data_IF_896301046608
#
_entry.id   IF_896301046608
#
_cell.length_a   1.000
_cell.length_b   1.000
_cell.length_c   1.000
_cell.angle_alpha   90.00
_cell.angle_beta   90.00
_cell.angle_gamma   90.00
#
_symmetry.space_group_name_H-M   'P 1'
#
loop_
_entity.id
_entity.type
_entity.pdbx_description
1 polymer ?
#
# COMPACT_ATOMS: atom_id res chain seq x y z
N UNK A 1 24.53 -22.46 -0.67
CA UNK A 1 23.54 -21.99 -0.12
C UNK A 1 22.32 -20.94 -0.96
N UNK A 2 20.99 -21.73 -1.11
CA UNK A 2 20.27 -20.69 -1.96
C UNK A 2 19.40 -20.26 -0.76
N UNK A 3 19.51 -18.99 -1.03
CA UNK A 3 18.32 -18.08 -0.33
C UNK A 3 17.14 -18.17 -0.85
N UNK A 4 16.22 -19.13 -0.61
CA UNK A 4 14.71 -19.13 -0.81
C UNK A 4 14.16 -17.72 -0.45
N UNK A 5 13.85 -16.55 -1.34
CA UNK A 5 12.92 -15.67 -1.53
C UNK A 5 11.79 -16.06 -0.89
N UNK A 6 11.04 -16.30 0.62
CA UNK A 6 10.10 -16.72 0.32
C UNK A 6 9.16 -15.96 -0.37
N UNK A 7 8.35 -16.40 -0.57
CA UNK A 7 6.98 -15.39 -1.42
C UNK A 7 6.35 -14.33 -0.97
N UNK A 8 6.73 -13.59 -0.48
CA UNK A 8 5.71 -12.47 0.61
C UNK A 8 4.43 -12.39 -0.41
N UNK A 9 3.47 -13.32 0.02
CA UNK A 9 2.01 -12.99 0.08
C UNK A 9 1.53 -11.96 0.41
N UNK A 10 0.80 -11.07 -0.02
CA UNK A 10 0.93 -9.98 0.78
C UNK A 10 -1.08 -10.15 1.11
N UNK A 11 -1.00 -10.17 2.79
CA UNK A 11 -2.84 -10.14 2.55
C UNK A 11 -3.11 -8.76 2.01
N UNK A 12 -4.26 -9.17 1.37
CA UNK A 12 -5.51 -8.40 1.17
C UNK A 12 -6.36 -9.53 1.45
N UNK A 13 -6.22 -9.58 3.59
CA UNK A 13 -7.76 -9.74 3.56
C UNK A 13 -8.63 -8.99 3.71
N UNK A 14 -9.79 -8.85 2.60
CA UNK A 14 -10.99 -8.26 2.64
C UNK A 14 -11.31 -8.86 3.55
N UNK A 15 -12.19 -8.04 4.78
CA UNK A 15 -12.73 -8.64 5.82
C UNK A 15 -13.72 -9.69 5.30
N UNK A 16 -14.14 -11.28 5.63
CA UNK A 16 -14.60 -11.90 5.30
C UNK A 16 -16.54 -11.28 5.73
N UNK A 17 -17.26 -11.99 4.72
CA UNK A 17 -19.06 -11.81 4.85
C UNK A 17 -19.12 -11.51 6.07
N UNK A 18 -18.51 -12.53 7.34
CA UNK A 18 -18.88 -13.25 8.45
C UNK A 18 -18.47 -11.83 9.23
N UNK A 19 -17.17 -11.19 9.10
CA UNK A 19 -16.39 -10.19 9.85
C UNK A 19 -17.32 -8.74 9.54
N UNK A 20 -17.93 -8.28 8.42
CA UNK A 20 -18.19 -7.28 7.94
C UNK A 20 -19.78 -7.69 8.58
N UNK A 21 -20.32 -8.57 8.95
CA UNK A 21 -21.36 -8.28 9.15
C UNK A 21 -21.44 -8.68 11.37
N UNK A 22 -20.38 -9.01 11.97
CA UNK A 22 -20.10 -8.30 13.08
C UNK A 22 -19.70 -7.07 13.32
N UNK A 23 -19.06 -6.71 12.21
CA UNK A 23 -18.34 -4.91 12.93
C UNK A 23 -20.18 -4.48 12.72
N UNK A 24 -21.12 -4.52 11.80
CA UNK A 24 -22.30 -3.47 11.49
C UNK A 24 -23.41 -3.86 12.42
N UNK A 25 -22.99 -5.49 13.60
CA UNK A 25 -24.08 -5.74 14.75
C UNK A 25 -23.20 -4.95 16.28
N UNK A 26 -22.07 -4.48 15.97
CA UNK A 26 -21.12 -3.83 16.98
C UNK A 26 -21.85 -2.11 16.39
N UNK A 27 -21.99 -1.80 15.73
CA UNK A 27 -22.85 -0.61 14.83
C UNK A 27 -23.88 0.18 15.76
N UNK A 28 -25.13 -1.41 15.66
CA UNK A 28 -26.28 -1.47 15.94
C UNK A 28 -26.41 -1.56 17.24
N UNK A 29 -25.51 -2.11 18.04
CA UNK A 29 -25.44 -2.12 20.19
C UNK A 29 -24.67 -0.63 20.22
N UNK A 30 -23.84 0.03 19.60
CA UNK A 30 -23.53 1.47 20.17
C UNK A 30 -24.61 2.72 19.87
N UNK A 31 -25.47 2.12 18.92
CA UNK A 31 -26.79 3.67 18.74
C UNK A 31 -27.59 3.65 20.11
N UNK A 32 -27.50 1.91 20.98
CA UNK A 32 -27.97 1.79 22.16
C UNK A 32 -27.46 2.56 23.12
N UNK A 33 -26.02 2.95 23.53
CA UNK A 33 -25.08 3.28 24.38
C UNK A 33 -25.39 4.54 24.22
N UNK A 34 -25.58 5.48 23.19
CA UNK A 34 -25.33 6.84 22.77
C UNK A 34 -26.11 7.94 23.76
N UNK A 35 -27.29 7.71 24.61
CA UNK A 35 -27.58 8.32 25.41
C UNK A 35 -27.47 8.65 26.48
N UNK A 36 -26.31 8.79 26.98
CA UNK A 36 -25.80 9.46 28.24
C UNK A 36 -24.14 9.44 28.48
N UNK A 37 -23.22 9.69 27.55
CA UNK A 37 -22.25 10.31 27.42
C UNK A 37 -21.87 11.38 26.54
N UNK A 38 -21.66 12.47 26.57
CA UNK A 38 -21.33 13.42 25.92
C UNK A 38 -19.93 13.54 25.82
N UNK A 39 -19.50 12.42 24.80
CA UNK A 39 -17.85 12.02 24.36
C UNK A 39 -18.12 12.62 23.07
N UNK A 40 -17.85 14.27 23.15
CA UNK A 40 -17.18 14.64 21.67
C UNK A 40 -16.30 13.98 20.82
N UNK A 41 -16.37 13.36 19.66
CA UNK A 41 -15.43 12.97 19.33
C UNK A 41 -14.96 14.07 18.59
N UNK A 42 -13.93 14.51 19.04
CA UNK A 42 -13.64 16.02 18.68
C UNK A 42 -12.78 15.39 17.20
N UNK A 43 -13.10 15.38 15.86
CA UNK A 43 -12.80 15.35 14.72
C UNK A 43 -11.43 16.04 14.65
N UNK A 44 -10.23 15.05 14.97
CA UNK A 44 -9.10 15.55 15.00
C UNK A 44 -8.42 16.03 13.91
N UNK A 45 -8.52 17.20 13.59
CA UNK A 45 -7.97 18.02 12.49
C UNK A 45 -6.27 17.47 12.07
N UNK A 46 -6.99 17.11 10.63
CA UNK A 46 -5.99 16.85 9.75
C UNK A 46 -5.20 17.25 8.75
N UNK A 47 -4.07 17.86 9.20
CA UNK A 47 -3.23 19.00 8.64
C UNK A 47 -2.95 18.71 6.81
N UNK A 48 -4.12 18.86 5.96
CA UNK A 48 -3.83 19.03 4.56
C UNK A 48 -2.53 19.15 3.82
N UNK A 49 -1.68 19.76 4.61
CA UNK A 49 -0.13 20.22 4.12
C UNK A 49 0.53 18.73 4.73
N UNK A 50 -0.18 18.33 5.75
CA UNK A 50 0.96 17.31 6.51
C UNK A 50 1.82 16.02 5.02
N UNK A 51 2.80 15.99 5.41
CA UNK A 51 3.26 15.12 5.01
C UNK A 51 4.37 13.71 5.73
N UNK A 52 4.94 12.80 4.84
CA UNK A 52 5.74 11.89 5.66
C UNK A 52 6.95 12.69 6.16
N UNK A 53 7.31 12.14 7.50
CA UNK A 53 9.10 13.04 7.71
C UNK A 53 9.91 12.33 7.17
N UNK A 54 10.27 11.05 6.54
CA UNK A 54 11.33 10.33 6.24
C UNK A 54 11.44 10.74 4.72
N UNK A 55 12.45 10.42 4.14
CA UNK A 55 12.80 10.66 2.47
C UNK A 55 12.15 9.66 1.97
N UNK A 56 12.01 8.65 2.16
CA UNK A 56 11.77 7.41 1.22
C UNK A 56 9.94 7.52 1.34
N UNK A 57 9.37 7.77 2.31
CA UNK A 57 7.75 7.82 2.45
C UNK A 57 7.22 9.01 1.86
N UNK A 58 7.72 10.23 1.93
CA UNK A 58 8.19 11.11 1.42
C UNK A 58 8.25 11.36 -0.47
N UNK A 59 8.81 10.71 -0.84
CA UNK A 59 9.13 10.34 -2.15
C UNK A 59 7.93 9.50 -2.81
N UNK A 60 7.72 8.23 -2.00
CA UNK A 60 6.23 7.36 -2.47
C UNK A 60 4.80 8.09 -2.71
N UNK A 61 5.04 8.94 -1.63
CA UNK A 61 3.63 10.15 -1.37
C UNK A 61 3.28 11.11 -2.09
N UNK A 62 4.53 11.86 -2.62
CA UNK A 62 4.39 12.88 -3.68
C UNK A 62 4.26 11.79 -5.03
N UNK A 63 4.99 10.92 -5.54
CA UNK A 63 4.91 9.83 -6.75
C UNK A 63 3.22 9.21 -6.56
N UNK A 64 2.55 8.74 -5.79
CA UNK A 64 1.74 8.67 -5.50
C UNK A 64 0.53 9.80 -6.00
N UNK A 65 0.58 11.11 -5.01
CA UNK A 65 -0.26 12.14 -5.90
C UNK A 65 -0.08 12.66 -7.20
N UNK A 66 1.38 12.47 -7.80
CA UNK A 66 1.55 12.66 -9.00
C UNK A 66 0.58 12.05 -9.69
N UNK A 67 0.79 10.63 -9.75
CA UNK A 67 -0.04 9.73 -10.48
C UNK A 67 -1.26 9.83 -10.44
N UNK A 68 -1.95 10.70 -9.43
CA UNK A 68 -3.65 10.66 -8.96
C UNK A 68 -4.20 12.09 -9.87
N UNK A 69 -2.78 13.32 -10.06
CA UNK A 69 -3.44 14.35 -10.79
C UNK A 69 -3.16 13.99 -12.20
N UNK A 70 -2.15 13.38 -13.06
CA UNK A 70 -1.62 13.48 -14.03
C UNK A 70 -1.36 11.46 -14.58
N UNK A 71 -2.47 10.73 -14.36
CA UNK A 71 -1.90 9.50 -14.61
C UNK A 71 -1.20 9.18 -16.03
N UNK A 72 -1.81 10.17 -16.93
CA UNK A 72 -0.96 9.89 -18.45
C UNK A 72 0.25 9.90 -18.27
N UNK A 73 1.04 11.07 -17.91
CA UNK A 73 2.17 11.25 -17.69
C UNK A 73 3.09 10.13 -17.10
N UNK A 74 2.69 9.54 -16.54
CA UNK A 74 3.76 8.21 -16.02
C UNK A 74 3.54 6.94 -17.33
N UNK A 75 2.53 6.70 -18.01
CA UNK A 75 2.93 5.92 -19.50
C UNK A 75 3.97 5.66 -20.04
N UNK A 76 5.07 6.72 -19.94
CA UNK A 76 6.65 6.28 -20.78
C UNK A 76 7.69 6.32 -19.34
N UNK A 77 6.96 6.30 -18.11
CA UNK A 77 7.70 5.69 -17.04
C UNK A 77 7.74 4.41 -16.98
N UNK A 78 6.48 3.83 -16.86
CA UNK A 78 6.07 2.26 -16.77
C UNK A 78 6.79 1.67 -17.91
N UNK A 79 6.37 2.32 -18.69
CA UNK A 79 7.12 1.58 -20.38
C UNK A 79 8.41 1.19 -20.46
N UNK A 80 9.29 2.08 -19.85
CA UNK A 80 10.93 2.24 -20.00
C UNK A 80 10.98 1.37 -18.51
N UNK A 81 10.53 1.50 -17.38
CA UNK A 81 10.66 0.82 -16.38
C UNK A 81 10.38 -1.11 -17.04
N UNK A 82 9.78 -1.42 -18.09
CA UNK A 82 9.65 -2.64 -17.98
C UNK A 82 10.34 -3.38 -18.93
N UNK A 83 11.84 -2.24 -19.28
CA UNK A 83 13.27 -2.18 -19.94
C UNK A 83 14.06 -3.26 -18.82
N UNK A 84 13.41 -2.97 -17.38
CA UNK A 84 14.42 -3.77 -16.27
C UNK A 84 13.89 -5.08 -16.49
N UNK A 85 12.65 -5.86 -16.71
CA UNK A 85 12.33 -7.25 -16.78
C UNK A 85 13.50 -8.16 -17.28
N UNK A 86 14.05 -9.12 -16.45
CA UNK A 86 15.19 -9.96 -17.01
C UNK A 86 14.95 -11.29 -16.66
N UNK A 87 14.88 -12.61 -17.44
CA UNK A 87 15.63 -13.87 -16.77
C UNK A 87 16.64 -14.06 -15.87
N UNK A 88 15.94 -14.20 -14.85
CA UNK A 88 17.74 -15.00 -14.17
C UNK A 88 17.97 -16.31 -14.63
N UNK A 89 19.15 -16.89 -13.86
CA UNK A 89 19.38 -18.31 -14.16
C UNK A 89 18.74 -19.21 -13.93
N UNK A 90 17.62 -19.33 -13.34
CA UNK A 90 16.25 -20.37 -13.08
C UNK A 90 15.08 -19.74 -14.34
N UNK A 91 15.30 -19.36 -14.55
CA UNK A 91 14.33 -18.83 -16.02
C UNK A 91 13.15 -18.12 -15.53
N UNK A 92 13.28 -17.70 -14.04
CA UNK A 92 12.27 -16.53 -13.05
C UNK A 92 12.22 -15.43 -13.87
N UNK A 93 11.26 -14.78 -14.36
CA UNK A 93 11.21 -12.98 -14.51
C UNK A 93 11.47 -12.16 -13.59
N UNK A 94 12.50 -11.56 -13.22
CA UNK A 94 12.29 -10.49 -12.52
C UNK A 94 12.67 -8.66 -12.68
N UNK A 95 12.41 -8.18 -12.22
CA UNK A 95 12.99 -6.93 -12.21
C UNK A 95 13.98 -6.39 -11.35
N UNK A 96 14.65 -6.08 -12.29
CA UNK A 96 16.22 -5.67 -12.36
C UNK A 96 16.54 -4.63 -11.10
N UNK A 97 16.15 -4.94 -9.71
CA UNK A 97 16.66 -3.75 -8.80
C UNK A 97 17.61 -4.27 -8.33
N UNK A 98 18.39 -4.11 -7.37
CA UNK A 98 19.50 -4.68 -6.93
C UNK A 98 19.57 -5.87 -5.90
N UNK A 99 17.57 -5.41 -5.42
CA UNK A 99 16.92 -6.85 -5.06
C UNK A 99 16.06 -7.64 -5.86
N UNK A 100 16.53 -8.93 -6.28
CA UNK A 100 15.73 -9.64 -7.39
C UNK A 100 14.66 -9.89 -6.37
N UNK A 101 13.00 -8.97 -7.50
CA UNK A 101 11.91 -8.91 -7.45
C UNK A 101 11.44 -10.02 -8.08
N UNK A 102 10.56 -11.39 -7.94
CA UNK A 102 10.23 -12.18 -8.57
C UNK A 102 8.69 -11.54 -9.05
N UNK A 103 8.71 -11.65 -10.24
CA UNK A 103 7.48 -11.36 -10.96
C UNK A 103 6.71 -12.60 -11.54
N UNK A 104 5.20 -12.15 -11.25
CA UNK A 104 4.52 -13.32 -11.40
C UNK A 104 3.70 -13.19 -12.90
N UNK A 105 3.29 -12.26 -13.55
CA UNK A 105 3.03 -11.99 -15.07
C UNK A 105 4.63 -11.65 -15.85
N UNK A 106 5.11 -10.71 -15.36
CA UNK A 106 5.80 -9.95 -16.21
C UNK A 106 5.64 -8.81 -16.57
N UNK A 107 6.03 -8.95 -17.76
CA UNK A 107 6.11 -7.89 -19.09
C UNK A 107 4.02 -7.55 -19.05
N UNK A 108 3.24 -8.62 -19.18
CA UNK A 108 1.86 -8.43 -19.09
C UNK A 108 1.51 -7.72 -18.24
N UNK A 109 1.74 -8.14 -16.90
CA UNK A 109 1.28 -6.81 -15.82
C UNK A 109 1.50 -5.16 -16.32
N UNK A 110 2.60 -4.99 -16.51
CA UNK A 110 2.88 -3.60 -17.38
C UNK A 110 2.36 -3.02 -18.18
N UNK A 111 1.46 -4.03 -19.04
CA UNK A 111 0.73 -3.25 -20.07
C UNK A 111 -0.02 -3.24 -19.78
N UNK A 112 -0.71 -4.14 -18.41
CA UNK A 112 -1.81 -3.85 -17.77
C UNK A 112 -2.17 -2.61 -17.53
N UNK A 113 -0.90 -2.18 -16.35
CA UNK A 113 -0.91 -0.62 -16.10
C UNK A 113 -0.80 0.42 -16.83
N UNK A 114 -0.52 0.53 -18.37
CA UNK A 114 -0.57 1.38 -18.86
C UNK A 114 -2.04 1.29 -19.46
N UNK A 115 -2.69 0.00 -19.86
CA UNK A 115 -3.99 0.36 -20.83
C UNK A 115 -5.07 0.93 -19.55
N UNK A 116 -4.68 0.78 -18.12
CA UNK A 116 -5.21 1.09 -17.12
C UNK A 116 -5.26 2.78 -16.82
N UNK A 117 -3.80 3.22 -17.24
CA UNK A 117 -3.18 4.86 -16.83
C UNK A 117 -4.04 5.47 -17.89
N UNK A 118 -3.87 5.07 -18.98
CA UNK A 118 -4.76 5.45 -19.89
C UNK A 118 -5.65 5.75 -20.07
N UNK A 119 -6.54 5.26 -19.37
CA UNK A 119 -8.09 5.44 -19.17
C UNK A 119 -8.39 6.03 -17.72
N UNK A 120 -7.67 6.05 -17.15
CA UNK A 120 -7.65 7.08 -15.65
C UNK A 120 -7.86 8.83 -15.88
N UNK A 121 -8.55 9.27 -15.65
CA UNK A 121 -8.60 10.49 -15.29
C UNK A 121 -8.25 10.82 -14.30
N UNK A 122 -7.94 12.40 -14.49
CA UNK A 122 -7.17 13.06 -12.92
C UNK A 122 -8.11 13.08 -12.46
N UNK A 123 -7.48 12.96 -10.61
CA UNK A 123 -8.24 13.03 -9.30
C UNK A 123 -7.58 13.86 -8.20
N UNK A 124 -8.04 13.99 -7.34
CA UNK A 124 -7.66 14.52 -6.11
C UNK A 124 -6.38 14.26 -5.39
N UNK A 125 -5.36 14.70 -5.10
CA UNK A 125 -4.60 13.98 -4.20
C UNK A 125 -5.24 13.65 -2.66
N UNK A 126 -4.77 12.63 -2.55
CA UNK A 126 -4.55 12.33 -0.67
C UNK A 126 -3.90 12.87 0.08
N UNK A 127 -4.65 13.23 1.23
CA UNK A 127 -4.88 13.79 2.57
C UNK A 127 -3.38 13.12 3.23
N UNK A 128 -2.59 13.36 3.82
CA UNK A 128 -1.81 12.90 4.80
C UNK A 128 -2.56 12.31 5.60
N UNK A 129 -2.67 10.98 6.63
CA UNK A 129 -3.35 11.34 7.86
C UNK A 129 -1.96 10.06 8.48
N UNK A 130 -1.25 10.53 9.68
CA UNK A 130 -0.70 10.13 10.43
C UNK A 130 -1.51 9.30 11.38
N UNK A 131 -2.73 9.23 11.81
CA UNK A 131 -3.11 7.95 12.50
C UNK A 131 -3.42 6.82 11.25
N UNK A 132 -3.08 6.95 9.99
CA UNK A 132 -3.36 5.36 9.23
C UNK A 132 -1.71 5.09 9.05
N UNK A 133 -0.59 5.67 9.80
CA UNK A 133 0.70 5.49 10.27
C UNK A 133 0.75 4.08 11.04
N UNK A 134 1.47 3.05 10.72
CA UNK A 134 1.88 2.08 11.34
C UNK A 134 3.37 2.06 11.98
N UNK A 135 3.78 2.41 13.26
CA UNK A 135 5.06 1.89 12.75
C UNK A 135 5.71 0.63 12.86
N UNK A 136 6.65 0.62 12.43
CA UNK A 136 7.19 -0.70 11.81
C UNK A 136 8.69 -1.06 12.44
N UNK A 137 8.85 -2.14 13.12
CA UNK A 137 10.04 -2.71 13.42
C UNK A 137 11.21 -2.93 13.10
N UNK A 138 12.65 -2.64 13.40
CA UNK A 138 13.65 -2.60 12.71
C UNK A 138 13.86 -4.09 12.75
N UNK A 139 13.55 -4.69 13.44
CA UNK A 139 13.67 -6.47 13.15
C UNK A 139 13.14 -7.11 12.12
N UNK A 140 13.87 -7.62 11.16
CA UNK A 140 13.62 -8.40 10.22
C UNK A 140 13.01 -9.62 10.18
N UNK A 141 12.83 -10.04 11.54
CA UNK A 141 11.53 -11.45 11.35
C UNK A 141 10.66 -10.65 11.75
N UNK A 142 10.32 -10.07 12.43
CA UNK A 142 9.29 -9.10 13.14
C UNK A 142 8.30 -8.61 11.82
N UNK A 143 9.19 -7.66 11.00
CA UNK A 143 8.51 -6.91 9.94
C UNK A 143 8.02 -8.05 8.80
N UNK A 144 8.46 -9.51 8.51
CA UNK A 144 8.40 -10.31 7.61
C UNK A 144 7.41 -10.59 8.21
N UNK A 145 6.71 -10.81 9.88
CA UNK A 145 5.28 -11.54 10.17
C UNK A 145 4.28 -10.93 9.36
N UNK A 146 3.34 -12.08 9.08
CA UNK A 146 2.11 -11.32 8.10
C UNK A 146 0.74 -11.00 9.70
N UNK A 147 1.55 -11.54 10.72
CA UNK A 147 0.77 -11.46 11.84
C UNK A 147 1.08 -10.00 12.54
N UNK A 148 1.78 -9.23 12.72
CA UNK A 148 2.45 -7.97 13.31
C UNK A 148 1.35 -7.27 12.59
N UNK A 149 1.71 -6.72 11.26
CA UNK A 149 0.93 -5.84 10.42
C UNK A 149 -0.70 -5.90 10.46
N UNK A 150 -0.68 -7.24 10.67
CA UNK A 150 -2.25 -7.31 10.77
C UNK A 150 -2.91 -6.56 12.19
N UNK A 151 -2.33 -7.26 13.01
CA UNK A 151 -2.95 -7.16 14.60
C UNK A 151 -2.74 -5.10 14.53
N UNK A 152 -1.52 -4.62 14.29
CA UNK A 152 -1.32 -2.82 14.21
C UNK A 152 -2.70 -2.34 13.84
N UNK A 153 -2.82 -2.54 12.64
CA UNK A 153 -4.20 -2.05 11.77
C UNK A 153 -5.65 -2.62 12.09
N UNK A 154 -5.76 -3.82 12.70
CA UNK A 154 -6.89 -3.85 13.18
C UNK A 154 -7.04 -3.24 14.55
N UNK A 155 -5.77 -3.04 15.14
CA UNK A 155 -6.28 -2.18 16.43
C UNK A 155 -6.40 -0.95 16.24
N UNK A 156 -6.16 -0.22 15.14
CA UNK A 156 -6.14 1.21 14.35
C UNK A 156 -7.66 1.03 13.86
N UNK A 157 -8.72 -0.03 13.35
CA UNK A 157 -9.66 -0.20 12.75
C UNK A 157 -10.74 -0.27 14.28
N UNK A 158 -10.15 -1.05 15.65
CA UNK A 158 -11.34 -1.15 16.26
C UNK A 158 -11.23 0.16 17.11
N UNK A 159 -9.78 1.05 16.88
CA UNK A 159 -9.93 2.57 17.65
C UNK A 159 -10.51 3.57 16.70
N UNK A 160 -11.57 3.29 15.99
CA UNK A 160 -12.01 4.32 14.53
C UNK A 160 -11.35 4.79 13.29
N UNK A 161 -10.39 3.95 13.44
CA UNK A 161 -9.49 4.27 12.37
C UNK A 161 -10.70 4.11 10.93
N UNK A 162 -11.18 4.46 9.60
CA UNK A 162 -11.29 4.16 8.55
C UNK A 162 -10.45 3.76 7.54
N UNK A 163 -9.57 2.60 8.13
CA UNK A 163 -8.62 2.45 6.63
C UNK A 163 -9.17 1.27 5.83
N UNK A 164 -9.11 1.75 4.71
CA UNK A 164 -10.02 0.17 3.61
C UNK A 164 -8.97 -0.21 2.63
N UNK A 165 -7.74 -0.23 2.43
CA UNK A 165 -6.68 -0.71 2.22
C UNK A 165 -5.39 -0.51 2.91
N UNK A 166 -4.47 -1.55 3.10
CA UNK A 166 -3.22 -1.48 2.92
C UNK A 166 -2.51 -3.01 2.73
N UNK A 167 -0.84 -2.14 2.63
CA UNK A 167 -0.11 -3.33 2.15
C UNK A 167 0.96 -3.13 2.57
N UNK A 168 2.12 -3.98 2.67
CA UNK A 168 3.28 -3.89 3.09
C UNK A 168 4.40 -4.39 1.86
N UNK A 169 5.24 -3.77 1.74
CA UNK A 169 6.61 -4.14 0.69
C UNK A 169 7.95 -4.10 1.14
N UNK A 170 8.82 -4.99 0.33
CA UNK A 170 10.08 -4.90 1.04
C UNK A 170 10.76 -4.62 -0.25
N UNK A 171 11.34 -3.65 -0.62
CA UNK A 171 11.89 -3.41 -2.09
C UNK A 171 13.63 -2.40 -1.56
N UNK A 172 14.50 -2.30 -2.73
CA UNK A 172 15.59 -1.88 -2.08
C UNK A 172 15.64 0.42 -2.03
N UNK A 173 14.67 0.54 -2.68
CA UNK A 173 14.85 1.90 -2.97
C UNK A 173 13.21 1.85 -2.82
N UNK A 174 12.75 3.66 -3.33
CA UNK A 174 11.57 4.50 -3.42
C UNK A 174 11.24 4.29 -4.75
N UNK A 175 12.40 3.92 -6.01
CA UNK A 175 11.54 4.39 -7.13
C UNK A 175 10.95 2.25 -7.31
N UNK A 176 11.54 1.88 -7.25
CA UNK A 176 11.45 0.06 -7.49
C UNK A 176 10.04 0.26 -6.50
N UNK A 177 10.07 0.60 -5.20
CA UNK A 177 8.49 0.84 -4.58
C UNK A 177 7.72 0.96 -5.04
N UNK A 178 7.74 2.39 -5.40
CA UNK A 178 6.58 2.78 -6.47
C UNK A 178 5.76 2.49 -7.86
N UNK A 179 7.13 2.05 -8.87
CA UNK A 179 6.63 1.42 -9.74
C UNK A 179 6.05 -0.29 -9.66
N UNK A 180 6.57 -1.27 -8.64
CA UNK A 180 5.85 -2.16 -8.06
C UNK A 180 4.30 -2.05 -7.58
N UNK A 181 4.17 -1.23 -7.16
CA UNK A 181 2.60 -0.62 -6.48
C UNK A 181 2.10 -0.28 -7.25
N UNK A 182 2.38 0.53 -8.32
CA UNK A 182 1.50 1.31 -9.81
C UNK A 182 1.17 -0.32 -10.78
N UNK A 183 2.21 -1.44 -11.00
CA UNK A 183 2.26 -2.44 -11.82
C UNK A 183 1.75 -3.43 -11.46
N UNK A 184 1.92 -3.69 -9.90
CA UNK A 184 1.04 -4.31 -8.81
C UNK A 184 0.97 -5.88 -9.72
N UNK A 185 2.34 -6.68 -9.93
CA UNK A 185 2.73 -7.95 -10.33
C UNK A 185 2.00 -9.64 -9.47
N UNK A 186 1.47 -8.94 -8.43
CA UNK A 186 0.98 -9.59 -6.90
C UNK A 186 0.46 -11.48 -7.72
N UNK A 187 0.64 -12.20 -6.75
CA UNK A 187 0.20 -13.70 -6.86
C UNK A 187 -1.35 -13.67 -6.93
N UNK A 188 -2.11 -13.11 -5.82
CA UNK A 188 -3.20 -13.08 -5.72
C UNK A 188 -4.12 -12.26 -6.31
N UNK A 189 -3.29 -10.58 -5.79
CA UNK A 189 -4.77 -9.86 -6.21
C UNK A 189 -4.02 -8.63 -7.26
N UNK A 190 -3.69 -9.40 -8.05
CA UNK A 190 -2.84 -8.24 -9.20
C UNK A 190 -3.63 -6.86 -9.63
N UNK A 191 -3.38 -6.14 -9.36
CA UNK A 191 -3.77 -4.75 -9.41
C UNK A 191 -4.50 -3.82 -8.38
N UNK A 192 -4.59 -4.65 -7.41
CA UNK A 192 -5.23 -4.41 -6.01
C UNK A 192 -4.63 -3.01 -5.82
N UNK A 193 -3.48 -2.64 -5.48
CA UNK A 193 -2.22 -2.37 -5.03
C UNK A 193 -2.81 -0.65 -6.28
N UNK A 194 -2.73 -0.58 -7.36
CA UNK A 194 -3.13 0.40 -8.66
C UNK A 194 -4.19 0.84 -8.31
N UNK A 195 -5.18 -0.13 -8.18
CA UNK A 195 -7.06 -0.04 -8.54
C UNK A 195 -7.53 1.05 -7.28
N UNK A 196 -6.30 0.18 -5.87
CA UNK A 196 -6.30 1.61 -4.40
C UNK A 196 -5.90 2.81 -4.49
N UNK A 197 -4.88 2.87 -5.31
CA UNK A 197 -4.02 4.17 -5.17
C UNK A 197 -4.82 5.43 -6.43
N UNK A 198 -5.31 4.41 -7.54
CA UNK A 198 -6.28 5.05 -8.45
C UNK A 198 -7.96 5.11 -7.97
N UNK A 199 -7.98 5.00 -6.98
CA UNK A 199 -9.75 4.98 -6.16
C UNK A 199 -10.07 6.46 -6.09
N UNK A 200 -10.55 6.86 -6.51
CA UNK A 200 -11.34 8.25 -5.88
C UNK A 200 -11.98 8.36 -5.01
N UNK A 201 -12.34 7.37 -4.39
CA UNK A 201 -13.17 7.31 -3.12
C UNK A 201 -12.24 7.63 -1.99
N UNK A 202 -10.85 7.27 -1.99
CA UNK A 202 -9.84 7.05 -1.06
C UNK A 202 -9.58 8.28 -0.92
N UNK A 203 -9.28 9.20 0.34
CA UNK A 203 -8.87 10.64 0.29
C UNK A 203 -7.80 11.01 1.19
N UNK A 204 -7.43 9.65 2.32
CA UNK A 204 -6.38 9.79 2.93
C UNK A 204 -4.95 8.51 2.85
N UNK A 205 -3.88 8.70 3.32
CA UNK A 205 -2.97 8.31 3.33
C UNK A 205 -1.97 8.16 4.25
N UNK A 206 -1.80 6.66 4.69
CA UNK A 206 -0.19 6.84 5.95
C UNK A 206 0.39 6.27 5.19
N UNK A 207 1.31 6.37 4.95
CA UNK A 207 2.84 6.07 4.95
C UNK A 207 4.27 6.15 5.97
N UNK A 208 5.05 4.45 6.04
CA UNK A 208 5.67 5.01 7.19
C UNK A 208 6.87 3.49 5.76
N UNK A 209 8.01 4.31 6.47
CA UNK A 209 8.81 3.20 5.87
C UNK A 209 10.34 2.76 6.92
N UNK A 210 11.01 1.56 7.19
CA UNK A 210 11.97 1.35 7.89
C UNK A 210 13.38 0.55 6.99
N UNK A 211 14.45 1.26 7.36
CA UNK A 211 15.60 0.17 6.74
C UNK A 211 15.82 -0.86 6.97
N UNK A 212 15.68 -2.12 6.34
CA UNK A 212 16.34 -3.26 6.89
C UNK A 212 17.24 -4.15 6.17
N UNK A 213 18.60 -4.08 6.82
CA UNK A 213 20.05 -4.32 5.73
C UNK A 213 20.15 -3.55 4.71
N UNK A 214 20.35 -3.80 3.53
CA UNK A 214 20.16 -3.46 2.51
C UNK A 214 19.04 -3.18 1.62
N UNK A 215 17.58 -2.95 2.59
CA UNK A 215 16.11 -3.02 2.31
C UNK A 215 15.79 -1.84 2.70
N UNK A 216 14.33 -1.65 2.26
CA UNK A 216 13.42 -1.37 3.20
C UNK A 216 12.10 -1.71 3.47
N UNK A 217 11.80 -1.79 4.11
CA UNK A 217 10.28 -2.19 4.34
C UNK A 217 9.00 -0.92 4.04
N UNK A 218 8.15 -0.71 3.05
CA UNK A 218 7.37 0.19 3.36
C UNK A 218 5.60 -0.06 3.31
N UNK A 219 5.50 0.61 4.59
CA UNK A 219 3.29 0.42 4.78
C UNK A 219 2.63 1.66 4.45
N UNK A 220 1.83 1.43 3.88
CA UNK A 220 1.01 2.25 2.93
C UNK A 220 -0.60 1.93 3.42
N UNK A 221 -1.36 2.88 3.78
CA UNK A 221 -2.52 2.41 4.28
C UNK A 221 -3.62 3.19 3.39
N UNK A 222 -4.58 3.15 3.27
CA UNK A 222 -5.51 3.80 2.24
C UNK A 222 -7.35 4.19 3.14
N UNK A 223 -7.71 5.53 3.17
CA UNK A 223 -9.38 5.39 3.26
C UNK A 223 -10.00 6.45 2.72
#
# INVERSE_FOLDING_TARGET
MGCQCQKTEFLNDELTADEKKQIKNIEADNDYLSNNNNYYFKKKYIDPNGKPEDKFSKYIFNQINSIREDPQSYIDIIRQSKRNIKLDKSGIKIYKSSVKVALNKGEPAFDEAIEILKKTKPMNKLIYNPDFVVELPNNELEITSKEYLGNKVKDKINNGIDIKSFWKDIVKDEETCFILTVVDDSMKNAGNKRNDILNRNNKYIGISSVKIGKSFACYIALG
#
